data_IF_740514939640
#
_entry.id   IF_740514939640
#
_cell.length_a   1.000
_cell.length_b   1.000
_cell.length_c   1.000
_cell.angle_alpha   90.00
_cell.angle_beta   90.00
_cell.angle_gamma   90.00
#
_symmetry.space_group_name_H-M   'P 1'
#
loop_
_entity.id
_entity.type
_entity.pdbx_description
1 polymer ?
#
# COMPACT_ATOMS: atom_id res chain seq x y z
N UNK A 1 -9.30 7.36 29.41
CA UNK A 1 -10.34 7.97 28.31
C UNK A 1 -11.36 6.45 28.33
N UNK A 2 -13.00 6.59 28.26
CA UNK A 2 -13.35 5.60 28.15
C UNK A 2 -13.63 5.17 26.34
N UNK A 3 -13.06 3.67 26.32
CA UNK A 3 -13.03 3.41 25.12
C UNK A 3 -13.93 3.03 24.75
N UNK A 4 -15.46 2.61 25.15
CA UNK A 4 -16.67 2.63 24.59
C UNK A 4 -17.03 4.19 24.07
N UNK A 5 -16.89 5.29 24.68
CA UNK A 5 -17.02 6.52 23.59
C UNK A 5 -15.91 6.77 22.42
N UNK A 6 -14.94 6.53 22.85
CA UNK A 6 -13.68 6.72 21.92
C UNK A 6 -14.46 6.00 20.54
N UNK A 7 -14.91 4.67 20.58
CA UNK A 7 -15.36 4.04 19.74
C UNK A 7 -16.88 4.44 19.05
N UNK A 8 -17.66 4.70 20.22
CA UNK A 8 -19.37 5.94 19.56
C UNK A 8 -18.68 6.81 19.00
N UNK A 9 -17.49 7.52 18.95
CA UNK A 9 -17.28 9.04 18.66
C UNK A 9 -16.82 8.35 17.16
N UNK A 10 -16.18 7.80 17.04
CA UNK A 10 -15.30 6.72 15.44
C UNK A 10 -16.48 6.66 14.99
N UNK A 11 -17.18 5.36 15.07
CA UNK A 11 -18.30 5.06 14.45
C UNK A 11 -18.86 6.76 13.94
N UNK A 12 -19.65 7.46 14.39
CA UNK A 12 -20.01 8.31 14.09
C UNK A 12 -19.41 9.08 13.09
N UNK A 13 -17.79 9.36 13.41
CA UNK A 13 -16.96 10.25 12.56
C UNK A 13 -17.08 9.30 11.27
N UNK A 14 -16.77 7.92 11.05
CA UNK A 14 -17.26 7.30 9.85
C UNK A 14 -18.11 7.26 9.05
N UNK A 15 -19.25 8.02 9.23
CA UNK A 15 -20.32 8.13 8.29
C UNK A 15 -20.22 8.84 7.32
N UNK A 16 -19.31 10.03 7.19
CA UNK A 16 -18.53 10.44 6.62
C UNK A 16 -17.09 11.31 6.09
N UNK A 17 -16.56 10.66 6.93
CA UNK A 17 -15.09 11.12 6.69
C UNK A 17 -13.90 10.05 6.91
N UNK A 18 -13.30 9.78 5.35
CA UNK A 18 -12.78 8.69 4.60
C UNK A 18 -11.25 8.01 6.02
N UNK A 19 -11.24 9.66 6.87
CA UNK A 19 -10.20 9.13 7.54
C UNK A 19 -10.44 8.07 8.71
N UNK A 20 -11.45 8.42 9.45
CA UNK A 20 -12.68 8.07 9.95
C UNK A 20 -12.65 6.38 10.08
N UNK A 21 -13.72 6.48 8.40
CA UNK A 21 -13.57 4.83 7.89
C UNK A 21 -12.06 3.93 8.39
N UNK A 22 -11.06 5.25 7.69
CA UNK A 22 -9.67 3.61 7.72
C UNK A 22 -9.47 3.96 9.33
N UNK A 23 -9.66 4.66 10.35
CA UNK A 23 -9.62 4.29 11.50
C UNK A 23 -10.26 3.50 12.31
N UNK A 24 -11.46 3.40 11.43
CA UNK A 24 -12.31 2.04 11.81
C UNK A 24 -11.93 0.74 11.17
N UNK A 25 -11.83 0.90 10.00
CA UNK A 25 -11.57 -0.47 9.49
C UNK A 25 -10.11 -0.99 10.00
N UNK A 26 -9.18 -0.46 10.38
CA UNK A 26 -7.79 -0.50 11.46
C UNK A 26 -8.17 -1.47 12.30
N UNK A 27 -9.40 -0.86 13.32
CA UNK A 27 -9.57 -1.57 14.47
C UNK A 27 -10.60 -3.33 14.25
N UNK A 28 -11.41 -2.95 13.12
CA UNK A 28 -12.06 -4.15 12.56
C UNK A 28 -11.14 -5.10 11.89
N UNK A 29 -9.96 -4.96 11.29
CA UNK A 29 -9.11 -5.80 10.82
C UNK A 29 -8.79 -6.59 12.68
N UNK A 30 -8.38 -6.15 13.32
CA UNK A 30 -7.35 -6.18 15.29
C UNK A 30 -8.67 -6.95 15.42
N UNK A 31 -9.58 -6.81 15.30
CA UNK A 31 -11.08 -7.60 15.70
C UNK A 31 -11.33 -8.96 14.37
N UNK A 32 -10.70 -9.13 13.61
CA UNK A 32 -10.62 -9.95 12.69
C UNK A 32 -11.88 -10.23 11.68
N UNK A 33 -12.68 -8.85 11.69
CA UNK A 33 -13.84 -8.14 11.20
C UNK A 33 -13.20 -7.66 9.90
N UNK A 34 -13.02 -8.53 9.00
CA UNK A 34 -12.05 -8.29 8.15
C UNK A 34 -13.45 -8.09 6.25
N UNK A 35 -14.63 -8.75 6.35
CA UNK A 35 -15.57 -7.92 5.41
C UNK A 35 -16.00 -6.26 5.98
N UNK A 36 -16.06 -6.25 6.79
CA UNK A 36 -16.41 -4.98 7.82
C UNK A 36 -15.29 -3.90 7.42
N UNK A 37 -14.14 -4.26 7.70
CA UNK A 37 -13.26 -3.51 7.54
C UNK A 37 -12.78 -3.32 5.77
N UNK A 38 -13.27 -4.36 4.93
CA UNK A 38 -12.59 -3.85 3.67
C UNK A 38 -13.92 -3.32 3.44
N UNK A 39 -15.34 -3.48 3.11
CA UNK A 39 -16.32 -2.54 3.24
C UNK A 39 -16.53 -0.74 3.25
N UNK A 40 -15.62 -0.65 4.42
CA UNK A 40 -15.31 0.65 4.84
C UNK A 40 -13.97 1.31 4.24
N UNK A 41 -13.36 0.73 3.77
CA UNK A 41 -11.66 0.88 3.06
C UNK A 41 -12.50 1.11 1.55
N UNK A 42 -13.13 0.03 0.85
CA UNK A 42 -13.90 0.60 -0.63
C UNK A 42 -13.91 1.94 -0.59
N UNK A 43 -15.33 2.11 0.12
CA UNK A 43 -15.75 3.07 0.96
C UNK A 43 -15.50 4.59 0.92
N UNK A 44 -14.43 4.42 1.84
CA UNK A 44 -13.62 5.66 1.88
C UNK A 44 -12.62 5.78 0.51
N UNK A 45 -11.97 4.84 -0.16
CA UNK A 45 -11.34 4.86 -1.23
C UNK A 45 -12.20 5.68 -2.36
N UNK A 46 -12.99 5.33 -2.73
CA UNK A 46 -14.29 6.23 -3.25
C UNK A 46 -14.10 7.70 -3.02
N UNK A 47 -14.49 7.74 -1.53
CA UNK A 47 -14.34 9.65 -1.26
C UNK A 47 -13.14 10.37 -1.05
N UNK A 48 -11.95 9.27 -1.04
CA UNK A 48 -11.00 9.99 -0.68
C UNK A 48 -9.96 10.00 -2.20
N UNK A 49 -8.51 11.45 -1.77
CA UNK A 49 -8.00 11.46 -2.82
C UNK A 49 -6.71 11.51 -2.22
N UNK A 50 -5.43 11.75 -3.00
CA UNK A 50 -4.48 12.14 -2.62
C UNK A 50 -3.88 10.59 -0.81
N UNK A 51 -3.10 10.82 -0.01
CA UNK A 51 -2.36 9.96 0.49
C UNK A 51 -3.37 9.24 1.52
N UNK A 52 -4.79 9.79 1.81
CA UNK A 52 -5.78 8.97 2.29
C UNK A 52 -6.57 8.02 1.18
N UNK A 53 -6.46 7.80 -0.34
CA UNK A 53 -6.67 7.17 -1.44
C UNK A 53 -5.18 6.24 -1.15
N UNK A 54 -3.82 6.31 -1.47
CA UNK A 54 -3.49 5.61 -1.15
C UNK A 54 -3.27 5.00 -0.33
N UNK A 55 -3.35 5.18 1.15
CA UNK A 55 -3.46 4.60 2.27
C UNK A 55 -4.67 3.67 2.46
N UNK A 56 -6.11 4.12 1.60
CA UNK A 56 -7.44 2.86 1.87
C UNK A 56 -6.99 1.77 0.77
N UNK A 57 -6.38 2.29 0.11
CA UNK A 57 -6.25 1.61 -1.34
C UNK A 57 -5.12 0.19 -0.82
N UNK A 58 -4.48 0.90 -0.10
CA UNK A 58 -3.33 -0.20 0.94
C UNK A 58 -3.62 -0.95 1.58
N UNK A 59 -4.35 -0.45 2.72
CA UNK A 59 -5.30 -1.16 3.74
C UNK A 59 -6.02 -2.36 3.26
N UNK A 60 -6.67 -2.20 2.08
CA UNK A 60 -7.92 -2.92 1.07
C UNK A 60 -6.76 -4.00 0.24
N UNK A 61 -5.45 -3.44 0.20
CA UNK A 61 -4.51 -4.88 -0.35
C UNK A 61 -4.10 -5.82 0.72
N UNK A 62 -3.79 -5.02 1.96
CA UNK A 62 -2.89 -5.65 3.09
C UNK A 62 -4.54 -6.47 3.43
N UNK A 63 -5.61 -6.32 3.31
CA UNK A 63 -6.83 -7.30 3.79
C UNK A 63 -6.92 -8.24 3.18
N UNK A 64 -6.81 -8.07 1.71
CA UNK A 64 -6.95 -9.51 0.47
C UNK A 64 -5.56 -10.35 0.76
N UNK A 65 -4.38 -9.90 1.02
CA UNK A 65 -3.46 -10.88 1.19
C UNK A 65 -2.93 -11.39 2.91
N UNK A 66 -4.10 -11.08 3.64
CA UNK A 66 -3.99 -11.85 4.62
C UNK A 66 -4.43 -13.13 4.89
N UNK A 67 -4.13 -14.39 5.24
CA UNK A 67 -4.42 -15.80 4.63
C UNK A 67 -5.55 -16.26 5.87
N UNK A 68 -5.70 -15.36 6.86
CA UNK A 68 -6.34 -15.59 7.29
C UNK A 68 -8.02 -15.22 7.47
N UNK A 69 -8.33 -14.32 6.23
CA UNK A 69 -9.42 -13.72 6.09
C UNK A 69 -9.71 -14.56 4.72
N UNK A 70 -11.00 -15.38 4.63
CA UNK A 70 -11.68 -16.13 3.90
C UNK A 70 -11.49 -15.51 2.86
N UNK A 71 -11.66 -14.30 2.27
CA UNK A 71 -11.64 -14.04 0.99
C UNK A 71 -10.31 -13.75 0.95
N UNK A 72 -9.31 -14.57 1.33
CA UNK A 72 -8.08 -14.03 0.74
C UNK A 72 -7.93 -14.55 -0.81
N UNK A 73 -6.79 -13.13 -1.37
CA UNK A 73 -6.56 -13.09 -2.66
C UNK A 73 -5.73 -12.12 -3.21
N UNK A 74 -4.77 -12.73 -3.29
CA UNK A 74 -3.43 -12.23 -3.91
C UNK A 74 -2.99 -11.61 -5.12
N UNK A 75 -4.49 -11.88 -5.82
CA UNK A 75 -4.11 -11.44 -7.28
C UNK A 75 -4.97 -9.38 -7.33
N UNK A 76 -5.94 -9.58 -6.09
CA UNK A 76 -6.36 -8.75 -6.06
C UNK A 76 -5.59 -7.48 -5.01
N UNK A 77 -4.86 -8.63 -4.06
CA UNK A 77 -3.83 -7.63 -3.15
C UNK A 77 -2.94 -7.12 -3.98
N UNK A 78 -2.68 -7.82 -5.35
CA UNK A 78 -1.51 -6.74 -6.31
C UNK A 78 -2.18 -6.09 -7.12
N UNK A 79 -3.69 -5.66 -7.51
CA UNK A 79 -4.57 -4.98 -8.04
C UNK A 79 -4.68 -3.47 -7.29
N UNK A 80 -4.53 -4.09 -5.70
CA UNK A 80 -5.23 -2.67 -4.83
C UNK A 80 -3.93 -2.14 -4.90
N UNK A 81 -2.91 -2.63 -4.81
CA UNK A 81 -1.32 -1.93 -4.70
C UNK A 81 -0.64 -1.42 -5.78
N UNK A 82 -1.00 -1.80 -6.88
CA UNK A 82 -0.81 -0.98 -8.20
C UNK A 82 -1.96 0.39 -8.51
N UNK A 83 -3.11 -0.01 -7.61
CA UNK A 83 -4.30 0.73 -7.68
C UNK A 83 -3.72 2.14 -6.88
N UNK A 84 -2.98 2.29 -5.87
CA UNK A 84 -2.13 3.06 -4.83
C UNK A 84 -1.54 3.32 -5.06
N UNK A 85 -0.59 2.80 -6.07
CA UNK A 85 0.68 3.27 -6.63
C UNK A 85 0.59 4.13 -8.16
N UNK A 86 -0.73 4.08 -8.16
CA UNK A 86 -1.15 5.21 -9.60
C UNK A 86 -2.17 6.49 -9.09
N UNK A 87 -2.35 6.64 -7.83
CA UNK A 87 -2.82 8.12 -7.38
C UNK A 87 -1.82 8.91 -7.11
N UNK A 88 -1.88 10.25 -7.80
CA UNK A 88 -0.69 11.11 -8.22
C UNK A 88 -1.27 12.44 -6.52
N UNK A 89 0.00 12.86 -6.41
CA UNK A 89 0.03 13.56 -5.22
C UNK A 89 -0.39 14.81 -5.56
N UNK A 90 -1.25 15.85 -4.55
CA UNK A 90 -1.46 16.57 -4.95
C UNK A 90 -0.46 17.77 -3.87
N UNK A 91 -0.19 19.28 -4.41
CA UNK A 91 0.87 19.94 -4.05
C UNK A 91 1.21 20.44 -2.21
N UNK A 92 -0.22 20.42 -1.67
CA UNK A 92 -0.13 20.70 -0.71
C UNK A 92 -0.59 18.88 0.60
N UNK A 93 -0.25 17.82 -0.19
CA UNK A 93 -0.03 16.56 0.29
C UNK A 93 0.86 16.49 1.01
N UNK A 94 0.60 16.14 3.21
CA UNK A 94 1.55 15.65 4.10
C UNK A 94 1.20 13.95 3.74
N UNK A 95 2.67 13.26 4.01
CA UNK A 95 2.38 11.90 4.46
C UNK A 95 1.86 11.23 3.13
N UNK A 96 2.81 11.77 1.78
CA UNK A 96 2.23 11.13 0.79
C UNK A 96 3.13 10.10 0.48
N UNK A 97 4.15 10.80 0.93
CA UNK A 97 5.41 9.60 0.72
C UNK A 97 5.64 8.57 1.24
N UNK A 98 5.44 8.56 2.76
CA UNK A 98 5.03 7.38 3.41
C UNK A 98 4.10 6.29 2.78
N UNK A 99 3.03 6.63 2.80
CA UNK A 99 1.96 5.61 2.17
C UNK A 99 2.26 5.08 1.16
N UNK A 100 2.72 6.14 -0.21
CA UNK A 100 3.35 5.52 -1.60
C UNK A 100 4.48 4.51 -1.18
N UNK A 101 5.50 4.82 0.04
CA UNK A 101 6.74 3.60 -0.28
C UNK A 101 6.07 2.32 1.07
N UNK A 102 5.32 2.61 1.54
CA UNK A 102 4.50 1.46 2.13
C UNK A 102 3.81 0.23 0.80
N UNK A 103 3.13 1.19 -0.06
CA UNK A 103 2.73 0.02 -1.11
C UNK A 103 3.39 -0.42 -1.82
N UNK A 104 5.01 0.12 -2.27
CA UNK A 104 5.41 -0.08 -2.45
C UNK A 104 6.81 -0.96 -2.22
N UNK A 105 6.54 -0.97 -0.75
CA UNK A 105 7.20 -2.47 0.13
C UNK A 105 5.96 -3.59 -0.04
N UNK A 106 4.82 -3.48 -0.19
CA UNK A 106 3.88 -4.05 -0.08
C UNK A 106 4.18 -4.67 -1.49
N UNK A 107 4.37 -4.59 -2.64
CA UNK A 107 4.13 -4.99 -3.74
C UNK A 107 5.54 -5.27 -3.87
N UNK A 108 6.92 -4.82 -4.02
CA UNK A 108 8.03 -5.69 -3.32
C UNK A 108 7.97 -7.55 -3.20
N UNK A 109 7.22 -7.08 -1.56
CA UNK A 109 7.32 -8.72 -0.72
C UNK A 109 5.93 -9.70 -1.86
N UNK A 110 5.57 -9.10 -2.49
CA UNK A 110 4.58 -9.70 -3.55
C UNK A 110 5.25 -10.24 -4.46
N UNK A 111 6.14 -9.68 -5.13
CA UNK A 111 6.59 -10.21 -6.34
C UNK A 111 7.67 -10.92 -5.76
N UNK A 112 8.95 -10.44 -4.90
CA UNK A 112 9.06 -11.87 -3.90
C UNK A 112 8.62 -13.36 -3.78
N UNK A 113 7.53 -12.96 -3.31
CA UNK A 113 6.55 -14.96 -2.88
C UNK A 113 6.14 -15.26 -4.18
N UNK A 114 5.96 -14.65 -5.28
CA UNK A 114 5.51 -14.84 -6.46
C UNK A 114 6.97 -15.41 -6.69
N UNK A 115 7.58 -14.82 -7.19
CA UNK A 115 9.09 -15.53 -7.82
C UNK A 115 9.57 -16.32 -6.57
N UNK A 116 9.01 -16.76 -5.46
CA UNK A 116 9.76 -18.46 -5.05
C UNK A 116 8.25 -19.32 -5.24
N UNK A 117 7.29 -19.38 -5.50
CA UNK A 117 6.64 -20.23 -6.08
C UNK A 117 6.55 -20.09 -7.99
N UNK A 118 7.01 -19.42 -8.34
CA UNK A 118 7.22 -19.73 -9.58
C UNK A 118 8.61 -18.44 -10.14
N UNK A 119 9.41 -19.16 -10.32
CA UNK A 119 10.79 -18.12 -10.48
C UNK A 119 10.73 -17.38 -11.72
N UNK A 120 10.98 -15.99 -11.89
CA UNK A 120 11.15 -15.44 -13.20
C UNK A 120 11.72 -14.35 -12.71
N UNK A 121 12.88 -13.82 -14.16
CA UNK A 121 13.82 -12.53 -14.29
C UNK A 121 12.81 -11.52 -13.93
N UNK A 122 11.66 -11.44 -15.05
CA UNK A 122 10.57 -10.26 -14.02
C UNK A 122 10.34 -10.17 -13.24
N UNK A 123 9.77 -11.15 -12.11
CA UNK A 123 9.45 -11.01 -10.40
C UNK A 123 10.51 -10.34 -9.71
N UNK A 124 11.94 -11.17 -10.18
CA UNK A 124 13.03 -10.22 -9.47
C UNK A 124 12.85 -8.70 -9.78
N UNK A 125 13.14 -8.53 -10.97
CA UNK A 125 13.15 -6.97 -11.55
C UNK A 125 11.73 -6.12 -10.95
N UNK A 126 11.17 -6.43 -11.11
CA UNK A 126 9.85 -5.84 -10.71
C UNK A 126 9.88 -5.80 -8.82
N UNK A 127 10.48 -6.75 -8.54
CA UNK A 127 10.65 -6.70 -6.72
C UNK A 127 11.57 -5.71 -6.74
N UNK A 128 12.67 -5.51 -7.57
CA UNK A 128 14.16 -4.61 -7.55
C UNK A 128 13.13 -3.00 -7.73
N UNK A 129 12.65 -2.78 -8.65
CA UNK A 129 12.03 -1.49 -9.03
C UNK A 129 11.11 -0.97 -7.87
N UNK A 130 10.18 -1.97 -7.10
CA UNK A 130 9.66 -1.18 -6.06
C UNK A 130 10.15 -1.01 -4.87
N UNK A 131 10.99 -2.06 -4.27
CA UNK A 131 12.61 -2.05 -3.23
C UNK A 131 12.99 0.05 -3.64
N UNK A 132 13.45 0.27 -4.99
CA UNK A 132 14.03 1.17 -5.22
C UNK A 132 12.93 2.60 -4.96
N UNK A 133 11.81 2.90 -5.51
CA UNK A 133 10.49 3.62 -5.53
C UNK A 133 10.39 3.30 -3.70
N UNK A 134 10.14 2.67 -3.02
CA UNK A 134 10.32 2.98 -1.68
C UNK A 134 11.20 3.61 -0.84
N UNK A 135 12.60 3.36 -0.99
CA UNK A 135 13.70 3.72 0.13
C UNK A 135 14.14 5.02 -0.80
N UNK A 136 13.60 5.48 -1.83
CA UNK A 136 13.86 6.64 -2.14
C UNK A 136 12.89 7.80 -1.42
N UNK A 137 11.69 7.30 -1.42
CA UNK A 137 10.39 8.15 -0.62
C UNK A 137 10.57 8.14 0.81
N UNK A 138 11.26 7.00 1.21
CA UNK A 138 11.29 6.31 2.92
C UNK A 138 12.63 5.81 2.75
N UNK A 139 13.23 6.47 3.97
CA UNK A 139 14.57 5.84 3.77
C UNK A 139 14.65 4.33 5.24
N UNK A 140 14.01 4.70 5.31
CA UNK A 140 13.53 3.34 6.26
C UNK A 140 13.40 1.82 5.38
N UNK A 141 13.21 2.10 4.20
CA UNK A 141 13.44 1.07 3.18
C UNK A 141 14.68 0.96 2.54
N UNK A 142 15.37 1.29 3.14
CA UNK A 142 17.06 1.33 2.26
C UNK A 142 17.61 0.23 2.24
N UNK A 143 17.50 -0.53 3.66
CA UNK A 143 18.38 -1.63 3.44
C UNK A 143 17.71 -2.68 2.42
N UNK A 144 16.47 -2.85 2.07
CA UNK A 144 16.20 -3.26 1.32
C UNK A 144 16.55 -3.92 0.14
N UNK A 145 17.57 -2.36 -0.34
CA UNK A 145 18.26 -2.65 -1.98
C UNK A 145 19.65 -3.47 -1.50
N UNK A 146 19.95 -3.76 -0.67
CA UNK A 146 20.80 -4.77 -0.22
C UNK A 146 20.52 -6.30 -0.81
N UNK A 147 19.39 -6.55 -0.56
CA UNK A 147 18.61 -7.88 -1.46
C UNK A 147 19.10 -8.31 -2.62
N UNK A 148 18.89 -6.89 -3.65
CA UNK A 148 18.91 -6.65 -5.07
C UNK A 148 20.52 -6.37 -5.91
N UNK A 149 20.40 -7.10 -6.87
CA UNK A 149 21.70 -6.55 -7.69
C UNK A 149 21.17 -5.52 -8.44
N UNK A 150 21.30 -4.19 -8.31
CA UNK A 150 20.91 -2.97 -8.75
C UNK A 150 21.93 -1.97 -9.42
N UNK A 151 21.85 -2.24 -11.08
CA UNK A 151 22.89 -1.30 -11.32
C UNK A 151 22.83 0.28 -11.08
N UNK A 152 23.83 0.96 -11.34
CA UNK A 152 23.55 2.68 -10.21
C UNK A 152 23.04 3.26 -11.86
N UNK A 153 22.79 2.99 -13.11
CA UNK A 153 22.24 3.83 -14.16
C UNK A 153 20.94 3.18 -13.67
N UNK A 154 20.29 1.67 -13.21
CA UNK A 154 19.09 1.72 -13.39
C UNK A 154 18.39 2.18 -12.27
N UNK A 155 19.21 2.09 -10.89
CA UNK A 155 18.50 3.25 -9.64
C UNK A 155 18.31 4.36 -10.02
N UNK A 156 19.29 5.41 -10.43
CA UNK A 156 18.68 6.70 -11.38
C UNK A 156 18.02 6.86 -11.88
N UNK A 157 17.41 6.08 -12.92
CA UNK A 157 15.82 6.09 -13.44
C UNK A 157 15.10 5.91 -13.22
N UNK A 158 14.57 5.01 -11.77
CA UNK A 158 14.17 4.12 -11.28
C UNK A 158 13.92 5.20 -10.39
N UNK A 159 15.26 6.15 -9.55
CA UNK A 159 14.88 7.06 -8.70
C UNK A 159 14.30 8.10 -9.39
N UNK A 160 14.34 8.54 -10.55
CA UNK A 160 13.33 9.61 -11.09
C UNK A 160 11.70 9.30 -11.56
N UNK A 161 11.63 8.12 -11.18
CA UNK A 161 10.21 7.90 -11.59
C UNK A 161 9.71 7.50 -10.12
N UNK A 162 9.97 7.11 -9.08
CA UNK A 162 9.97 7.77 -7.44
C UNK A 162 9.49 9.28 -7.34
N UNK A 163 10.34 9.71 -7.64
CA UNK A 163 10.37 11.57 -6.97
C UNK A 163 9.11 12.02 -7.93
N UNK A 164 8.80 11.32 -9.34
CA UNK A 164 7.79 11.97 -9.95
C UNK A 164 6.65 11.42 -10.07
N UNK A 165 6.54 10.14 -8.81
CA UNK A 165 5.34 9.37 -8.60
C UNK A 165 4.93 8.53 -9.68
N UNK A 166 5.59 8.53 -10.58
CA UNK A 166 5.24 7.98 -12.12
C UNK A 166 6.17 5.84 -12.26
N UNK A 167 5.28 5.70 -11.66
CA UNK A 167 5.12 4.33 -11.31
C UNK A 167 4.41 3.51 -12.31
N UNK A 168 5.43 2.67 -13.32
CA UNK A 168 5.29 1.55 -13.73
C UNK A 168 6.57 0.09 -13.79
N UNK A 169 5.76 -0.98 -13.60
CA UNK A 169 6.54 -2.09 -13.38
C UNK A 169 7.27 -2.13 -14.99
N UNK A 170 8.87 -2.63 -14.89
CA UNK A 170 9.33 -2.24 -16.06
C UNK A 170 9.24 -4.14 -16.62
N UNK A 171 9.08 -3.94 -17.75
CA UNK A 171 8.77 -5.06 -18.47
C UNK A 171 10.12 -6.48 -19.11
#
# INVERSE_FOLDING_TARGET
MDKEKARYWLVKAAESNPKAMVSLALKYCVDDKFDEALALCIKAGDMSCGPTKVETDRLTAQIYGDMSFAGYDPEKQKAYLLKALNVKPVPTDNGFDDEYAQAASLLRAWFQLKNTNSPSESNVKSAAYCAVIAAVLDRDYADRLSEFAIRQSQFDVWAVDARNYNFHLPC
#
